data_IF_296628990532
#
_entry.id   IF_296628990532
#
_cell.length_a   1.000
_cell.length_b   1.000
_cell.length_c   1.000
_cell.angle_alpha   90.00
_cell.angle_beta   90.00
_cell.angle_gamma   90.00
#
_symmetry.space_group_name_H-M   'P 1'
#
loop_
_entity.id
_entity.type
_entity.pdbx_description
1 polymer ?
#
# COMPACT_ATOMS: atom_id res chain seq x y z
N UNK A 1 17.90 -15.76 -6.72
CA UNK A 1 17.13 -15.68 -5.83
C UNK A 1 15.48 -16.24 -6.32
N UNK A 2 14.84 -17.09 -5.06
CA UNK A 2 13.96 -17.98 -5.23
C UNK A 2 12.55 -17.51 -5.75
N UNK A 3 11.81 -17.67 -6.58
CA UNK A 3 10.29 -16.68 -6.65
C UNK A 3 9.40 -17.58 -5.29
N UNK A 4 8.75 -16.71 -5.46
CA UNK A 4 7.69 -17.06 -4.37
C UNK A 4 6.50 -17.06 -4.77
N UNK A 5 5.90 -15.86 -5.79
CA UNK A 5 4.85 -15.77 -6.68
C UNK A 5 4.96 -15.95 -7.75
N UNK A 6 4.10 -16.59 -8.94
CA UNK A 6 4.19 -16.76 -10.10
C UNK A 6 3.12 -15.80 -10.62
N UNK A 7 2.95 -15.61 -11.46
CA UNK A 7 1.88 -15.41 -12.18
C UNK A 7 1.51 -14.81 -13.68
N UNK A 8 1.05 -16.01 -14.58
CA UNK A 8 0.94 -16.19 -15.67
C UNK A 8 -0.48 -15.69 -16.46
N UNK A 9 -0.89 -14.21 -16.93
CA UNK A 9 -1.75 -14.09 -18.04
C UNK A 9 -2.84 -14.29 -16.95
N UNK A 10 -2.77 -13.99 -15.73
CA UNK A 10 -4.28 -13.73 -14.74
C UNK A 10 -5.10 -12.86 -15.09
N UNK A 11 -6.12 -13.51 -15.05
CA UNK A 11 -7.37 -12.58 -15.88
C UNK A 11 -8.07 -12.97 -14.63
N UNK A 12 -9.61 -12.19 -13.97
CA UNK A 12 -10.35 -12.31 -12.72
C UNK A 12 -11.53 -11.96 -13.22
N UNK A 13 -12.82 -11.80 -13.82
CA UNK A 13 -13.95 -11.48 -13.82
C UNK A 13 -15.45 -11.93 -12.74
N UNK A 14 -15.74 -10.54 -12.58
CA UNK A 14 -17.02 -10.65 -11.56
C UNK A 14 -18.17 -10.11 -12.55
N UNK A 15 -19.09 -11.37 -13.47
CA UNK A 15 -19.97 -10.96 -14.61
C UNK A 15 -19.27 -9.81 -15.33
N UNK A 16 -19.49 -8.47 -15.52
CA UNK A 16 -18.87 -8.01 -16.38
C UNK A 16 -17.49 -6.80 -15.94
N UNK A 17 -17.60 -7.03 -15.04
CA UNK A 17 -16.65 -6.30 -14.26
C UNK A 17 -15.02 -7.53 -14.32
N UNK A 18 -14.51 -6.73 -14.76
CA UNK A 18 -13.09 -6.90 -14.87
C UNK A 18 -12.45 -6.36 -14.06
N UNK A 19 -11.68 -7.09 -13.27
CA UNK A 19 -10.60 -6.90 -11.19
C UNK A 19 -9.62 -7.04 -11.84
N UNK A 20 -8.97 -8.49 -12.83
CA UNK A 20 -7.31 -8.38 -13.06
C UNK A 20 -7.41 -8.72 -14.10
N UNK A 21 -6.88 -8.37 -15.37
CA UNK A 21 -6.80 -8.23 -17.08
C UNK A 21 -5.55 -8.63 -17.36
N UNK A 22 -4.96 -9.64 -17.76
CA UNK A 22 -3.69 -10.16 -18.13
C UNK A 22 -2.67 -9.78 -17.31
N UNK A 23 -2.47 -10.17 -16.01
CA UNK A 23 -1.47 -9.87 -15.30
C UNK A 23 -0.26 -10.78 -15.23
N UNK A 24 1.19 -10.48 -15.73
CA UNK A 24 2.16 -11.57 -15.55
C UNK A 24 3.07 -10.58 -14.90
N UNK A 25 3.36 -11.21 -13.62
CA UNK A 25 4.47 -10.76 -12.51
C UNK A 25 5.25 -12.00 -11.80
N UNK A 26 6.15 -12.21 -10.95
CA UNK A 26 7.00 -12.51 -10.13
C UNK A 26 7.24 -11.93 -8.96
N UNK A 27 6.76 -11.89 -7.93
CA UNK A 27 7.26 -11.71 -6.63
C UNK A 27 8.44 -12.53 -5.87
N UNK A 28 9.43 -12.06 -5.74
CA UNK A 28 10.85 -12.94 -4.82
C UNK A 28 10.52 -12.55 -3.37
N UNK A 29 11.11 -13.84 -2.91
CA UNK A 29 11.19 -13.33 -0.99
C UNK A 29 11.86 -12.18 -0.49
N UNK A 30 11.22 -11.31 0.48
CA UNK A 30 11.09 -10.26 0.87
C UNK A 30 10.18 -9.56 1.16
N UNK A 31 10.70 -8.34 1.57
CA UNK A 31 9.26 -7.17 1.49
C UNK A 31 8.88 -6.38 0.17
N UNK A 32 7.78 -6.80 -0.39
CA UNK A 32 7.04 -5.82 -1.44
C UNK A 32 5.72 -4.78 -1.26
N UNK A 33 5.64 -3.91 -1.64
CA UNK A 33 4.84 -3.66 -1.55
C UNK A 33 3.71 -3.08 -3.40
N UNK A 34 2.60 -3.78 -3.12
CA UNK A 34 1.65 -3.30 -3.85
C UNK A 34 0.93 -2.37 -3.59
N UNK A 35 1.32 -1.32 -4.83
CA UNK A 35 1.23 -0.23 -4.94
C UNK A 35 -0.19 -0.19 -6.07
N UNK A 36 -1.43 0.70 -5.50
CA UNK A 36 -2.36 1.10 -7.13
C UNK A 36 -3.37 1.73 -6.19
N UNK A 37 -4.45 2.35 -7.11
CA UNK A 37 -5.77 3.46 -6.56
C UNK A 37 -6.52 2.31 -6.23
N UNK A 38 -7.48 2.70 -5.10
CA UNK A 38 -8.83 1.77 -4.91
C UNK A 38 -9.57 1.17 -6.34
N UNK A 39 -10.12 -0.02 -5.78
CA UNK A 39 -10.17 -0.50 -7.51
C UNK A 39 -8.98 -1.56 -8.58
N UNK A 40 -8.22 -0.76 -8.14
CA UNK A 40 -6.92 -1.52 -8.82
C UNK A 40 -6.74 -3.28 -9.37
N UNK A 41 -7.28 -3.45 -8.06
CA UNK A 41 -6.89 -5.14 -8.07
C UNK A 41 -6.55 -5.78 -7.05
N UNK A 42 -5.62 -5.16 -6.00
CA UNK A 42 -4.97 -5.50 -5.11
C UNK A 42 -5.62 -6.22 -4.31
N UNK A 43 -6.46 -6.14 -3.62
CA UNK A 43 -7.40 -7.26 -2.73
C UNK A 43 -7.48 -8.43 -3.39
N UNK A 44 -8.04 -8.53 -4.71
CA UNK A 44 -8.50 -9.01 -6.01
C UNK A 44 -7.34 -10.03 -5.53
N UNK A 45 -6.37 -9.63 -6.23
CA UNK A 45 -5.20 -10.60 -6.24
C UNK A 45 -4.60 -11.33 -5.13
N UNK A 46 -4.95 -10.72 -3.64
CA UNK A 46 -4.77 -11.54 -2.63
C UNK A 46 -5.55 -12.59 -2.72
N UNK A 47 -6.78 -12.31 -2.84
CA UNK A 47 -7.66 -13.29 -2.68
C UNK A 47 -7.31 -14.53 -4.09
N UNK A 48 -6.63 -14.35 -4.89
CA UNK A 48 -6.34 -15.23 -5.78
C UNK A 48 -5.11 -16.05 -5.46
N UNK A 49 -4.31 -15.58 -4.78
CA UNK A 49 -2.86 -15.93 -3.81
C UNK A 49 -3.02 -16.56 -2.81
N UNK A 50 -4.41 -16.45 -1.39
CA UNK A 50 -5.06 -17.24 -1.06
C UNK A 50 -6.00 -18.65 -1.54
N UNK A 51 -6.28 -18.70 -2.90
CA UNK A 51 -6.60 -19.55 -3.13
C UNK A 51 -8.51 -19.22 -3.48
N UNK A 52 -8.65 -18.58 -2.64
CA UNK A 52 -10.32 -18.32 -2.25
C UNK A 52 -10.92 -17.91 -3.60
N UNK A 53 -10.26 -17.21 -4.44
CA UNK A 53 -10.84 -17.14 -5.93
C UNK A 53 -10.06 -18.12 -6.90
N UNK A 54 -11.13 -18.20 -8.11
CA UNK A 54 -10.15 -19.00 -8.92
C UNK A 54 -10.25 -18.41 -9.84
N UNK A 55 -8.91 -18.28 -10.94
CA UNK A 55 -8.61 -17.05 -12.24
C UNK A 55 -9.39 -17.84 -13.02
N UNK A 56 -10.14 -16.96 -13.67
CA UNK A 56 -10.97 -16.64 -14.93
C UNK A 56 -10.11 -17.14 -16.27
N UNK A 57 -9.03 -16.66 -16.30
CA UNK A 57 -8.05 -17.23 -17.26
C UNK A 57 -6.95 -17.11 -16.88
N UNK A 58 -5.48 -18.03 -17.24
CA UNK A 58 -4.27 -17.92 -16.50
C UNK A 58 -3.81 -18.64 -15.72
N UNK A 59 -2.92 -18.81 -14.84
CA UNK A 59 -2.42 -19.16 -13.62
C UNK A 59 -2.01 -18.16 -12.91
N UNK A 60 -1.81 -18.93 -11.26
CA UNK A 60 -0.89 -18.15 -10.14
C UNK A 60 -1.00 -19.79 -9.43
N UNK A 61 0.65 -19.40 -8.83
CA UNK A 61 1.38 -20.09 -8.05
C UNK A 61 2.00 -19.19 -6.87
N UNK A 62 2.11 -20.38 -5.87
CA UNK A 62 2.45 -19.44 -4.99
C UNK A 62 3.13 -20.89 -4.40
N UNK A 63 4.45 -20.49 -3.78
CA UNK A 63 5.22 -21.45 -3.41
C UNK A 63 5.51 -22.77 -4.25
N UNK A 64 5.54 -22.36 -6.08
CA UNK A 64 5.27 -23.30 -6.52
C UNK A 64 4.06 -24.20 -6.57
N UNK A 65 3.11 -24.11 -5.85
CA UNK A 65 2.14 -24.77 -5.59
C UNK A 65 0.53 -23.89 -6.35
N UNK A 66 -0.23 -24.90 -6.41
CA UNK A 66 -1.06 -24.30 -7.06
C UNK A 66 -2.23 -23.50 -5.42
N UNK A 67 -2.60 -22.42 -5.38
CA UNK A 67 -3.17 -21.92 -3.91
C UNK A 67 -4.21 -23.01 -3.84
N UNK A 68 -5.06 -22.87 -4.43
CA UNK A 68 -7.17 -23.58 -4.59
C UNK A 68 -6.59 -24.94 -4.43
N UNK A 69 -6.93 -25.21 -3.12
CA UNK A 69 -7.52 -26.31 -2.44
C UNK A 69 -6.31 -26.96 -2.09
N UNK A 70 -5.15 -26.39 -1.70
CA UNK A 70 -3.82 -27.00 -1.50
C UNK A 70 -3.72 -26.24 -0.02
N UNK A 71 -3.91 -27.17 1.17
CA UNK A 71 -2.88 -27.17 2.55
C UNK A 71 -1.96 -26.86 2.56
N UNK A 72 -1.06 -27.89 1.53
CA UNK A 72 0.85 -27.44 2.22
C UNK A 72 0.90 -25.76 1.81
N UNK A 73 0.06 -25.16 0.89
CA UNK A 73 0.19 -23.87 0.38
C UNK A 73 -0.31 -22.87 1.68
N UNK A 74 -1.62 -23.14 1.87
CA UNK A 74 -2.45 -22.65 2.66
C UNK A 74 -1.59 -22.28 3.92
N UNK A 75 -1.06 -23.39 4.81
CA UNK A 75 -0.62 -23.13 6.10
C UNK A 75 0.73 -22.67 6.12
N UNK A 76 1.21 -22.11 4.61
CA UNK A 76 2.36 -21.24 5.05
C UNK A 76 1.82 -19.70 4.77
N UNK A 77 0.60 -19.61 4.78
CA UNK A 77 0.01 -17.83 4.32
C UNK A 77 -0.61 -17.34 5.47
N UNK A 78 -0.17 -15.88 5.59
CA UNK A 78 -0.94 -15.19 6.22
C UNK A 78 -1.48 -14.24 5.56
N UNK A 79 -2.39 -13.88 6.10
CA UNK A 79 -3.79 -12.85 5.53
C UNK A 79 -4.50 -11.86 6.52
N UNK A 80 -3.87 -10.67 6.27
CA UNK A 80 -4.42 -9.57 7.17
C UNK A 80 -5.17 -8.44 6.52
N UNK A 81 -6.93 -8.69 6.35
CA UNK A 81 -7.79 -7.99 5.31
C UNK A 81 -8.02 -6.82 5.92
N UNK A 82 -8.30 -5.91 4.94
CA UNK A 82 -8.49 -4.34 4.71
C UNK A 82 -9.67 -4.26 6.18
N UNK A 83 -10.73 -4.97 6.22
CA UNK A 83 -11.83 -4.81 6.78
C UNK A 83 -11.80 -6.17 7.91
N UNK A 84 -12.45 -5.68 8.98
CA UNK A 84 -12.63 -6.31 10.72
C UNK A 84 -13.47 -7.54 10.18
N UNK A 85 -13.68 -8.66 10.76
CA UNK A 85 -13.99 -9.56 10.72
C UNK A 85 -13.96 -10.40 12.10
N UNK A 86 -14.14 -9.70 12.91
CA UNK A 86 -14.26 -10.39 14.43
C UNK A 86 -15.16 -10.75 14.77
N UNK A 87 -15.24 -11.41 15.87
CA UNK A 87 -16.22 -11.95 16.98
C UNK A 87 -15.89 -11.19 18.18
N UNK A 88 -16.71 -9.63 18.41
CA UNK A 88 -16.71 -8.82 18.83
C UNK A 88 -16.49 -8.70 20.57
N UNK A 89 -17.64 -10.04 20.94
CA UNK A 89 -17.33 -10.36 22.46
C UNK A 89 -16.62 -11.13 23.11
N UNK A 90 -15.33 -11.58 21.70
CA UNK A 90 -13.84 -12.08 22.45
C UNK A 90 -12.79 -11.60 23.01
N UNK A 91 -12.27 -11.88 23.21
CA UNK A 91 -10.74 -11.26 23.75
C UNK A 91 -9.84 -10.89 22.56
N UNK A 92 -8.93 -10.07 22.50
CA UNK A 92 -7.97 -10.37 21.64
C UNK A 92 -7.43 -11.65 21.79
N UNK A 93 -6.49 -11.99 23.23
CA UNK A 93 -6.24 -13.37 23.12
C UNK A 93 -7.28 -14.17 22.92
N UNK A 94 -8.12 -14.61 23.17
CA UNK A 94 -9.66 -15.72 22.91
C UNK A 94 -9.24 -15.86 21.16
N UNK A 95 -9.31 -14.70 20.71
CA UNK A 95 -9.43 -14.23 18.97
C UNK A 95 -8.73 -15.53 18.20
N UNK A 96 -7.32 -15.12 18.73
CA UNK A 96 -6.15 -15.69 18.58
C UNK A 96 -5.81 -17.02 19.00
N UNK A 97 -6.34 -17.22 20.11
CA UNK A 97 -6.04 -18.67 20.44
C UNK A 97 -6.77 -19.21 20.32
N UNK A 98 -8.48 -19.53 19.70
CA UNK A 98 -9.14 -20.21 19.00
C UNK A 98 -8.49 -20.33 17.57
N UNK A 99 -8.32 -19.23 16.76
CA UNK A 99 -7.58 -19.54 15.17
C UNK A 99 -6.61 -20.76 15.19
N UNK A 100 -5.87 -20.48 16.38
CA UNK A 100 -4.60 -21.27 16.60
C UNK A 100 -4.93 -22.54 16.80
N UNK A 101 -6.02 -23.06 17.40
CA UNK A 101 -6.95 -24.09 17.80
C UNK A 101 -7.44 -24.89 16.16
N UNK A 102 -8.36 -24.21 15.67
CA UNK A 102 -8.59 -24.06 14.46
C UNK A 102 -7.44 -24.70 13.24
N UNK A 103 -6.14 -24.25 13.37
CA UNK A 103 -4.84 -24.86 12.72
C UNK A 103 -4.57 -25.97 13.37
N UNK A 104 -5.15 -26.68 13.89
CA UNK A 104 -4.82 -27.70 15.10
C UNK A 104 -3.35 -27.62 15.42
N UNK A 105 -3.34 -26.44 16.45
CA UNK A 105 -2.27 -26.63 17.49
C UNK A 105 -2.81 -27.19 18.83
N UNK A 106 -2.12 -27.91 19.72
CA UNK A 106 -2.37 -28.67 20.83
C UNK A 106 -2.52 -27.18 21.74
N UNK A 107 -3.58 -27.33 22.58
CA UNK A 107 -3.77 -26.63 23.75
C UNK A 107 -2.93 -25.83 23.97
N UNK A 108 -1.15 -26.24 24.33
CA UNK A 108 0.11 -25.73 25.19
C UNK A 108 0.47 -24.79 24.11
N UNK A 109 0.36 -25.39 22.64
CA UNK A 109 1.37 -24.57 21.65
C UNK A 109 0.02 -23.12 21.33
N UNK A 110 -1.20 -22.97 21.06
CA UNK A 110 -2.04 -22.28 20.90
C UNK A 110 -2.08 -21.11 22.25
N UNK A 111 -1.89 -21.59 23.32
CA UNK A 111 -1.69 -20.61 24.53
C UNK A 111 -0.19 -20.03 24.72
N UNK A 112 0.64 -20.58 23.68
CA UNK A 112 2.02 -19.86 23.39
C UNK A 112 2.20 -19.13 22.78
N UNK A 113 1.60 -19.62 21.68
CA UNK A 113 1.81 -18.58 19.98
C UNK A 113 0.73 -17.53 20.43
N UNK A 114 -0.57 -17.50 20.98
CA UNK A 114 -1.24 -16.51 21.23
C UNK A 114 -0.70 -14.94 22.09
N UNK A 115 -0.11 -15.98 23.11
CA UNK A 115 0.81 -14.80 24.05
C UNK A 115 2.07 -14.33 23.18
N UNK A 116 2.87 -14.45 22.88
CA UNK A 116 3.56 -14.66 21.28
C UNK A 116 3.54 -13.50 20.52
N UNK A 117 2.75 -13.61 19.86
CA UNK A 117 2.06 -12.66 18.85
C UNK A 117 1.41 -11.59 19.32
N UNK A 118 0.39 -11.35 20.69
CA UNK A 118 0.14 -10.46 20.93
C UNK A 118 1.07 -9.71 21.44
N UNK A 119 2.36 -10.33 22.27
CA UNK A 119 3.19 -9.32 22.46
C UNK A 119 3.96 -8.64 21.40
N UNK A 120 4.41 -9.33 20.26
CA UNK A 120 4.56 -8.79 18.85
C UNK A 120 4.32 -7.89 18.76
N UNK A 121 2.94 -7.92 18.78
CA UNK A 121 1.83 -6.52 17.57
C UNK A 121 1.49 -5.45 18.89
N UNK A 122 2.12 -5.39 20.22
CA UNK A 122 2.09 -4.54 21.08
C UNK A 122 0.62 -4.41 21.95
N UNK A 123 0.48 -5.91 21.91
CA UNK A 123 -1.23 -5.78 22.63
C UNK A 123 -1.30 -6.74 23.83
N UNK A 124 0.46 -6.54 24.79
CA UNK A 124 -0.36 -7.63 25.91
C UNK A 124 -0.75 -7.09 26.88
N UNK A 125 -0.72 -5.92 27.05
CA UNK A 125 -2.00 -5.19 28.30
C UNK A 125 -3.19 -5.28 27.78
N UNK A 126 -3.66 -5.43 26.54
CA UNK A 126 -5.03 -5.13 26.51
C UNK A 126 -5.26 -6.62 25.82
N UNK A 127 -4.63 -7.26 25.71
CA UNK A 127 -4.88 -8.68 24.61
C UNK A 127 -6.32 -9.07 25.62
N UNK A 128 -6.57 -9.27 26.70
CA UNK A 128 -7.30 -9.50 27.50
C UNK A 128 -8.91 -8.51 27.57
N UNK A 129 -8.75 -7.44 26.99
CA UNK A 129 -10.03 -6.43 27.08
C UNK A 129 -11.12 -7.12 25.79
N UNK A 130 -12.30 -6.87 26.18
CA UNK A 130 -13.06 -7.04 24.33
C UNK A 130 -12.78 -6.43 23.38
N UNK A 131 -12.78 -7.19 22.55
CA UNK A 131 -12.41 -6.45 21.16
C UNK A 131 -13.20 -5.50 20.81
N UNK A 132 -14.40 -5.42 20.81
CA UNK A 132 -15.43 -4.40 21.39
C UNK A 132 -14.96 -2.48 21.30
N UNK A 133 -14.42 -3.03 22.57
CA UNK A 133 -13.93 -1.88 23.45
C UNK A 133 -12.33 -1.39 23.02
N UNK A 134 -11.56 -2.25 21.89
CA UNK A 134 -10.89 -2.02 20.50
C UNK A 134 -11.07 -0.16 19.97
N UNK A 135 -9.31 0.74 20.46
CA UNK A 135 -9.36 1.37 18.93
C UNK A 135 -9.21 0.58 17.79
N UNK A 136 -9.45 1.64 16.66
CA UNK A 136 -8.72 0.90 15.28
C UNK A 136 -7.26 0.37 15.02
N UNK A 137 -6.46 1.24 15.56
CA UNK A 137 -5.05 0.63 16.12
C UNK A 137 -5.18 -0.53 16.49
N UNK A 138 -5.70 -0.89 17.39
CA UNK A 138 -5.81 -1.91 18.36
C UNK A 138 -6.22 -3.02 17.42
N UNK A 139 -7.38 -2.72 16.73
CA UNK A 139 -8.04 -3.64 15.84
C UNK A 139 -7.13 -4.06 14.78
N UNK A 140 -6.52 -3.53 14.57
CA UNK A 140 -5.53 -3.39 13.35
C UNK A 140 -4.44 -4.34 13.55
N UNK A 141 -3.64 -4.16 15.34
CA UNK A 141 -2.48 -5.02 15.54
C UNK A 141 -3.25 -6.62 16.08
N UNK A 142 -4.61 -6.80 16.48
CA UNK A 142 -5.47 -8.11 16.23
C UNK A 142 -5.24 -8.76 15.09
N UNK A 143 -5.42 -8.25 14.15
CA UNK A 143 -5.57 -8.53 12.46
C UNK A 143 -4.08 -9.24 12.42
N UNK A 144 -3.05 -8.47 12.51
CA UNK A 144 -1.82 -8.60 12.09
C UNK A 144 -1.33 -10.28 12.98
N UNK A 145 -1.85 -10.11 14.31
CA UNK A 145 -1.63 -10.47 15.21
C UNK A 145 -2.66 -12.38 14.24
N UNK A 146 -3.17 -12.73 14.15
CA UNK A 146 -4.05 -13.44 13.31
C UNK A 146 -3.97 -13.91 12.57
N UNK A 147 -2.59 -12.79 11.81
CA UNK A 147 -2.18 -13.31 10.05
C UNK A 147 -0.83 -14.03 10.55
N UNK A 148 -0.29 -13.94 11.84
CA UNK A 148 1.28 -14.42 11.89
C UNK A 148 0.83 -15.76 12.86
N UNK A 149 -0.49 -16.02 13.32
CA UNK A 149 -1.05 -17.12 14.22
C UNK A 149 -0.28 -18.31 13.36
N UNK A 150 -1.11 -18.64 12.75
CA UNK A 150 0.06 -19.80 11.96
C UNK A 150 1.12 -20.15 11.73
N UNK A 151 1.93 -19.12 12.43
CA UNK A 151 3.50 -18.95 11.76
C UNK A 151 3.65 -18.89 10.33
N UNK A 152 3.34 -18.16 9.21
CA UNK A 152 3.56 -18.03 8.02
C UNK A 152 4.74 -17.94 7.65
N UNK A 153 4.96 -18.27 6.32
CA UNK A 153 6.21 -18.00 5.66
C UNK A 153 6.11 -16.51 4.80
N UNK A 154 4.63 -16.51 4.41
CA UNK A 154 4.66 -15.52 3.89
C UNK A 154 3.13 -14.64 4.41
N UNK A 155 3.42 -13.19 4.51
CA UNK A 155 2.57 -12.83 4.62
C UNK A 155 1.55 -11.36 4.12
N UNK A 156 0.47 -11.55 3.77
CA UNK A 156 -0.46 -10.87 3.07
C UNK A 156 -1.08 -9.86 4.04
N UNK A 157 -0.82 -8.39 3.67
CA UNK A 157 -1.31 -7.24 4.56
C UNK A 157 -2.00 -6.43 3.41
N UNK A 158 -3.35 -6.39 4.11
CA UNK A 158 -4.12 -5.60 2.71
C UNK A 158 -4.19 -4.33 3.75
N UNK A 159 -4.38 -2.90 2.96
CA UNK A 159 -4.40 -1.52 3.59
C UNK A 159 -3.59 -1.42 5.26
N UNK A 160 -2.59 -2.39 5.79
CA UNK A 160 -2.32 -2.30 7.05
C UNK A 160 -2.34 -0.89 7.84
N UNK A 161 -1.95 -0.27 6.95
CA UNK A 161 -1.94 1.45 8.00
C UNK A 161 -3.28 1.82 7.43
N UNK A 162 -4.16 1.60 6.79
CA UNK A 162 -5.61 2.62 6.94
C UNK A 162 -6.25 2.50 8.13
N UNK A 163 -6.29 3.89 8.40
CA UNK A 163 -7.00 4.88 9.75
C UNK A 163 -6.10 4.51 10.76
N UNK A 164 -4.63 4.46 11.10
CA UNK A 164 -3.91 4.65 11.92
C UNK A 164 -3.04 5.90 11.91
N UNK A 165 -3.31 6.92 13.20
CA UNK A 165 -2.93 7.53 13.80
C UNK A 165 -0.96 7.87 12.82
N UNK A 166 -0.36 8.82 12.74
CA UNK A 166 0.74 8.92 12.56
C UNK A 166 1.85 7.77 14.18
N UNK A 167 1.30 7.87 14.69
CA UNK A 167 2.52 6.91 15.88
C UNK A 167 2.04 5.39 15.55
N UNK A 168 0.75 4.93 15.20
CA UNK A 168 0.22 3.73 15.01
C UNK A 168 0.62 3.65 13.45
N UNK A 169 0.89 4.29 12.49
CA UNK A 169 2.00 3.85 11.36
C UNK A 169 3.20 3.84 11.51
N UNK A 170 3.90 4.84 11.94
CA UNK A 170 5.06 4.40 12.47
C UNK A 170 5.58 2.90 13.24
N UNK A 171 4.81 2.51 14.01
CA UNK A 171 4.78 1.45 14.84
C UNK A 171 4.62 0.27 14.00
N UNK A 172 3.89 0.36 12.83
CA UNK A 172 3.17 -0.57 11.87
C UNK A 172 4.83 -0.78 10.85
N UNK A 173 4.97 0.56 10.46
CA UNK A 173 6.26 0.43 9.54
C UNK A 173 7.51 -0.76 10.51
N UNK A 174 7.35 -0.11 11.50
CA UNK A 174 8.72 -0.68 12.07
C UNK A 174 8.66 -2.34 12.13
N UNK A 175 7.21 -2.98 12.72
CA UNK A 175 6.51 -3.96 12.53
C UNK A 175 6.68 -5.14 11.26
N UNK A 176 6.49 -4.16 10.31
CA UNK A 176 6.65 -4.77 9.02
C UNK A 176 7.82 -5.44 8.55
N UNK A 177 9.00 -3.38 8.78
CA UNK A 177 10.74 -4.05 8.64
C UNK A 177 10.73 -5.19 9.20
N UNK A 178 10.66 -5.19 10.93
CA UNK A 178 11.09 -6.43 11.35
C UNK A 178 10.96 -7.67 10.93
N UNK A 179 9.68 -7.87 10.82
CA UNK A 179 9.14 -9.60 10.48
C UNK A 179 10.32 -9.74 8.64
N UNK A 180 10.42 -8.69 8.33
CA UNK A 180 11.48 -8.93 6.48
C UNK A 180 12.37 -9.38 6.92
N UNK A 181 13.31 -8.67 8.39
CA UNK A 181 14.72 -9.31 8.37
C UNK A 181 14.64 -10.27 9.79
N UNK A 182 13.10 -10.66 10.11
CA UNK A 182 13.55 -11.80 11.21
C UNK A 182 13.27 -13.13 9.66
N UNK A 183 13.69 -12.58 8.52
CA UNK A 183 13.12 -13.55 7.49
C UNK A 183 11.73 -13.66 6.79
N UNK A 184 10.68 -13.45 7.33
CA UNK A 184 9.24 -13.59 6.47
C UNK A 184 9.44 -12.89 5.25
N UNK A 185 8.50 -13.35 4.38
CA UNK A 185 7.89 -12.66 3.41
C UNK A 185 6.63 -12.16 3.55
N UNK A 186 6.81 -10.46 3.25
CA UNK A 186 5.60 -9.69 3.60
C UNK A 186 5.47 -9.20 2.14
N UNK A 187 3.95 -9.06 1.82
CA UNK A 187 3.45 -8.35 0.56
C UNK A 187 2.62 -7.22 0.88
N UNK A 188 2.91 -6.11 1.39
CA UNK A 188 2.04 -5.23 2.22
C UNK A 188 1.03 -4.38 0.75
N UNK A 189 -0.30 -4.06 0.62
CA UNK A 189 -0.85 -3.54 -0.43
C UNK A 189 -1.22 -2.12 0.56
N UNK A 190 -0.82 -0.88 -0.38
CA UNK A 190 -1.49 0.60 -0.15
C UNK A 190 -1.65 1.39 -1.38
N UNK A 191 -2.14 2.38 -0.97
CA UNK A 191 -2.80 3.64 -2.41
C UNK A 191 -1.68 4.71 -2.52
N UNK A 192 -1.17 4.47 -1.11
CA UNK A 192 -0.21 5.72 -0.69
C UNK A 192 1.74 5.23 -0.99
N UNK A 193 2.24 6.03 -1.85
CA UNK A 193 3.75 5.74 -1.98
C UNK A 193 4.65 5.35 -1.07
N UNK A 194 4.21 6.69 -0.61
CA UNK A 194 5.05 7.10 1.00
C UNK A 194 5.56 6.00 1.86
N UNK A 195 3.90 5.27 1.95
CA UNK A 195 3.91 3.82 2.85
C UNK A 195 5.15 2.50 2.36
N UNK A 196 4.80 2.68 1.09
CA UNK A 196 5.74 1.63 0.46
C UNK A 196 7.38 1.95 0.79
N UNK A 197 7.39 3.21 0.61
CA UNK A 197 8.87 3.66 0.17
C UNK A 197 9.64 3.45 1.82
N UNK A 198 8.47 3.61 2.85
CA UNK A 198 8.84 3.05 4.77
C UNK A 198 9.02 1.81 4.78
N UNK A 199 8.75 0.39 3.96
CA UNK A 199 8.63 -0.75 4.34
C UNK A 199 9.76 -0.94 3.63
N UNK A 200 9.71 -0.79 2.35
CA UNK A 200 10.66 -1.79 1.05
C UNK A 200 11.10 -1.01 -0.44
N UNK A 201 12.17 -1.69 -0.70
CA UNK A 201 12.65 -0.61 -2.06
C UNK A 201 12.05 -1.41 -3.03
N UNK A 202 11.20 -2.39 -3.07
CA UNK A 202 10.66 -3.63 -3.89
C UNK A 202 9.45 -2.77 -4.29
N UNK A 203 9.05 -2.83 -5.54
CA UNK A 203 7.12 -2.40 -5.28
C UNK A 203 6.87 -3.02 -6.97
N UNK A 204 4.82 -3.76 -6.74
CA UNK A 204 4.29 -3.86 -7.65
C UNK A 204 3.70 -2.80 -8.26
N UNK A 205 2.88 -2.05 -9.30
CA UNK A 205 2.56 -1.12 -9.40
C UNK A 205 1.61 -1.70 -9.93
N UNK A 206 -0.10 -1.50 -9.85
CA UNK A 206 -1.81 -1.69 -10.42
C UNK A 206 -2.38 -0.78 -10.87
N UNK A 207 -3.01 -0.71 -11.83
CA UNK A 207 -3.85 -0.11 -12.24
C UNK A 207 -5.00 -0.47 -12.92
N UNK A 208 -6.19 -0.50 -12.98
CA UNK A 208 -7.25 -1.32 -13.27
C UNK A 208 -7.30 -2.49 -13.95
N UNK A 209 -6.84 -3.31 -12.60
CA UNK A 209 -6.51 -4.74 -12.81
C UNK A 209 -5.20 -4.91 -13.80
N UNK A 210 -3.87 -4.23 -14.13
CA UNK A 210 -3.13 -4.39 -14.85
C UNK A 210 -2.00 -4.00 -14.60
N UNK A 211 -0.78 -4.67 -14.34
CA UNK A 211 0.62 -4.08 -13.75
C UNK A 211 0.55 -3.17 -14.76
N UNK A 212 1.44 -1.84 -13.94
CA UNK A 212 2.12 -0.86 -15.06
C UNK A 212 3.86 -0.56 -14.78
N UNK A 213 4.30 -1.10 -13.50
CA UNK A 213 5.54 -1.32 -13.10
C UNK A 213 5.96 -2.29 -12.43
N UNK A 214 6.82 -2.79 -12.15
CA UNK A 214 7.74 -3.62 -11.47
C UNK A 214 9.22 -3.40 -11.26
N UNK A 215 9.29 -3.25 -10.09
CA UNK A 215 10.52 -2.79 -9.95
C UNK A 215 11.23 -2.14 -8.35
N UNK A 216 12.39 -1.80 -8.50
CA UNK A 216 12.64 -0.64 -7.26
C UNK A 216 11.87 0.95 -7.30
N UNK A 217 11.71 0.99 -6.03
CA UNK A 217 11.04 2.64 -6.15
C UNK A 217 11.78 3.38 -6.46
N UNK A 218 12.82 3.83 -6.21
CA UNK A 218 13.45 4.85 -7.09
C UNK A 218 13.49 4.60 -8.38
N UNK A 219 13.41 3.47 -9.28
CA UNK A 219 13.32 3.08 -10.87
C UNK A 219 11.88 4.00 -10.78
N UNK A 220 10.98 3.61 -10.34
CA UNK A 220 9.64 3.84 -10.61
C UNK A 220 9.41 5.41 -9.86
N UNK A 221 10.00 5.91 -9.28
CA UNK A 221 10.09 7.77 -8.91
C UNK A 221 10.73 8.20 -10.03
N UNK A 222 11.93 7.49 -10.51
CA UNK A 222 12.54 8.67 -11.91
C UNK A 222 11.18 8.50 -13.41
N UNK A 223 10.69 7.51 -13.08
CA UNK A 223 9.76 7.51 -14.16
C UNK A 223 8.75 8.31 -14.02
N UNK A 224 8.25 8.68 -12.72
CA UNK A 224 7.39 9.72 -11.97
C UNK A 224 7.57 11.07 -12.29
N UNK A 225 9.06 11.48 -11.80
CA UNK A 225 9.50 12.48 -11.52
C UNK A 225 10.38 13.05 -13.39
N UNK A 226 10.03 12.61 -14.38
CA UNK A 226 10.11 12.85 -15.74
C UNK A 226 8.64 13.38 -16.04
N UNK A 227 7.57 13.20 -15.09
CA UNK A 227 6.36 13.37 -15.72
C UNK A 227 6.82 15.33 -15.18
N UNK A 228 5.90 16.30 -16.28
CA UNK A 228 5.51 17.36 -15.96
C UNK A 228 4.77 17.76 -14.94
N UNK A 229 4.75 18.48 -13.68
CA UNK A 229 4.02 18.47 -12.55
C UNK A 229 3.25 19.87 -12.88
N UNK A 230 2.05 19.99 -12.55
CA UNK A 230 0.76 21.23 -12.40
C UNK A 230 1.65 21.31 -11.37
N UNK A 231 1.31 22.90 -10.79
CA UNK A 231 1.32 23.49 -9.79
C UNK A 231 0.35 24.33 -10.20
N UNK A 232 -0.89 24.49 -8.81
CA UNK A 232 -1.97 25.66 -9.34
C UNK A 232 -1.09 26.87 -7.80
N UNK A 233 -1.73 27.90 -8.41
CA UNK A 233 -1.40 29.22 -7.58
C UNK A 233 -2.25 30.04 -7.53
N UNK A 234 -2.92 30.39 -6.13
CA UNK A 234 -4.41 31.31 -6.41
C UNK A 234 -3.41 32.52 -5.87
N UNK A 235 -3.58 33.87 -6.26
CA UNK A 235 -2.73 35.09 -6.38
C UNK A 235 -3.43 35.97 -6.47
N UNK A 236 -3.16 37.19 -6.04
CA UNK A 236 -4.52 38.50 -6.97
C UNK A 236 -3.78 39.02 -8.30
N UNK A 237 -2.51 38.55 -8.97
CA UNK A 237 -2.07 39.36 -9.94
C UNK A 237 -1.68 37.82 -10.72
N UNK A 238 -2.65 36.97 -10.83
CA UNK A 238 -1.72 35.97 -11.90
C UNK A 238 -0.71 36.29 -13.00
N UNK A 239 -1.21 37.58 -14.09
CA UNK A 239 -0.50 37.39 -15.15
C UNK A 239 0.82 38.16 -14.64
N UNK A 240 0.91 38.89 -13.52
CA UNK A 240 2.28 39.59 -12.84
C UNK A 240 2.64 38.56 -12.39
N UNK A 241 2.89 37.09 -11.75
CA UNK A 241 3.17 36.32 -11.07
C UNK A 241 4.00 35.54 -12.43
N UNK A 242 2.57 34.74 -13.55
CA UNK A 242 3.37 34.36 -14.97
C UNK A 242 4.89 34.96 -15.04
N UNK A 243 5.22 36.19 -15.01
CA UNK A 243 6.36 36.57 -15.44
C UNK A 243 7.40 36.44 -15.10
N UNK A 244 6.99 36.00 -13.85
CA UNK A 244 8.94 35.54 -12.90
C UNK A 244 9.04 34.43 -13.28
N UNK A 245 7.93 33.61 -13.65
CA UNK A 245 8.46 31.87 -14.27
C UNK A 245 8.64 32.02 -15.71
N UNK A 246 8.94 32.76 -16.44
CA UNK A 246 8.88 32.92 -17.71
C UNK A 246 10.74 33.00 -18.10
N UNK A 247 11.37 33.26 -17.65
CA UNK A 247 12.90 33.13 -17.38
C UNK A 247 13.44 31.64 -16.59
N UNK A 248 12.36 30.54 -16.24
CA UNK A 248 12.92 29.31 -15.72
C UNK A 248 12.53 27.99 -17.12
N UNK A 249 14.04 28.00 -17.44
CA UNK A 249 13.73 26.52 -18.41
C UNK A 249 12.81 25.83 -18.36
N UNK A 250 12.58 24.87 -16.98
CA UNK A 250 12.33 24.29 -16.93
C UNK A 250 10.62 24.40 -16.66
N UNK A 251 10.14 25.63 -17.05
CA UNK A 251 8.51 25.81 -17.61
C UNK A 251 7.97 25.36 -18.60
N UNK A 252 7.17 24.20 -18.96
CA UNK A 252 6.74 23.60 -20.07
C UNK A 252 5.31 24.69 -20.70
N UNK A 253 4.30 24.98 -19.59
CA UNK A 253 3.13 25.67 -19.77
C UNK A 253 2.73 26.81 -19.06
N UNK A 254 2.26 27.93 -18.95
CA UNK A 254 1.49 28.93 -18.07
C UNK A 254 -0.11 28.57 -18.61
N UNK A 255 -0.69 29.01 -17.65
CA UNK A 255 -2.14 29.22 -17.96
C UNK A 255 -2.53 29.75 -16.68
N UNK A 256 -3.34 31.27 -16.83
CA UNK A 256 -3.49 31.90 -15.95
C UNK A 256 -5.65 31.86 -16.12
N UNK A 257 -6.38 32.50 -15.25
CA UNK A 257 -7.39 33.09 -14.85
C UNK A 257 -7.69 34.51 -14.16
N UNK A 258 -8.87 35.15 -13.44
CA UNK A 258 -9.14 35.78 -12.76
C UNK A 258 -7.79 35.72 -11.58
N UNK A 259 -7.67 34.63 -10.70
CA UNK A 259 -7.02 34.55 -9.07
C UNK A 259 -6.21 33.45 -9.24
N UNK A 260 -6.23 32.61 -10.66
CA UNK A 260 -5.24 31.66 -10.70
C UNK A 260 -4.40 31.66 -11.30
N UNK A 261 -3.11 31.17 -11.08
CA UNK A 261 -1.81 30.67 -11.98
C UNK A 261 -1.83 29.08 -11.81
N UNK A 262 -1.60 28.50 -13.31
CA UNK A 262 -1.63 27.38 -13.17
C UNK A 262 -0.55 27.20 -14.32
N UNK A 263 0.62 26.45 -13.51
CA UNK A 263 2.11 26.20 -14.05
C UNK A 263 2.42 24.94 -13.89
N UNK A 264 3.03 24.44 -15.60
CA UNK A 264 3.33 22.78 -15.44
C UNK A 264 5.14 22.95 -15.48
N UNK A 265 5.95 22.02 -15.06
CA UNK A 265 7.06 22.22 -15.15
C UNK A 265 7.44 20.79 -15.18
N UNK A 266 8.83 20.42 -15.59
CA UNK A 266 9.62 19.06 -15.05
C UNK A 266 10.56 19.69 -14.11
N UNK A 267 10.45 20.47 -13.63
CA UNK A 267 11.32 20.93 -11.54
C UNK A 267 10.41 21.16 -11.31
N UNK A 268 9.84 20.60 -10.57
CA UNK A 268 8.75 21.16 -9.43
C UNK A 268 9.85 21.60 -8.56
N UNK A 269 10.85 21.41 -7.44
CA UNK A 269 11.62 21.49 -6.62
C UNK A 269 11.87 23.30 -6.93
N UNK A 270 12.77 23.55 -8.31
CA UNK A 270 13.16 25.11 -8.40
C UNK A 270 11.90 26.08 -8.57
N UNK A 271 10.58 25.68 -8.83
CA UNK A 271 9.31 26.73 -8.91
C UNK A 271 9.14 26.76 -7.78
N UNK A 272 8.69 25.71 -6.87
CA UNK A 272 8.69 25.80 -5.25
C UNK A 272 10.04 26.37 -4.83
N UNK A 273 10.61 26.31 -4.86
CA UNK A 273 12.01 27.13 -4.29
C UNK A 273 10.94 29.05 -4.83
N UNK A 274 11.36 28.75 -6.20
CA UNK A 274 10.92 30.20 -6.47
C UNK A 274 9.78 31.19 -6.03
N UNK A 275 8.70 30.29 -5.85
CA UNK A 275 7.62 30.56 -5.03
C UNK A 275 7.36 31.06 -3.84
N UNK A 276 8.16 30.41 -2.57
CA UNK A 276 8.50 30.32 -1.82
C UNK A 276 9.64 31.77 -1.59
N UNK A 277 10.54 32.26 -2.16
CA UNK A 277 11.09 33.38 -2.48
C UNK A 277 10.61 34.47 -2.53
N UNK A 278 9.50 34.38 -3.64
CA UNK A 278 8.38 35.36 -3.69
C UNK A 278 7.33 35.75 -2.45
N UNK A 279 6.75 34.86 -1.79
CA UNK A 279 6.03 34.59 -0.40
C UNK A 279 6.78 34.89 0.20
N UNK A 280 8.29 34.91 0.48
CA UNK A 280 9.16 35.83 1.99
C UNK A 280 8.88 36.88 1.16
N UNK A 281 8.72 37.50 -0.28
CA UNK A 281 9.54 39.29 0.18
C UNK A 281 8.24 39.85 0.06
N UNK A 282 7.05 39.19 -0.38
CA UNK A 282 5.58 39.87 -0.15
C UNK A 282 4.67 38.52 0.26
N UNK A 283 4.48 38.40 1.16
CA UNK A 283 3.08 37.60 1.94
C UNK A 283 2.12 37.52 1.18
N UNK A 284 1.66 38.62 0.96
CA UNK A 284 0.09 39.05 0.25
C UNK A 284 -0.17 38.76 -1.67
N UNK A 285 1.34 38.47 -1.69
CA UNK A 285 1.51 38.09 -3.19
C UNK A 285 1.29 36.59 -3.83
N UNK A 286 0.74 35.77 -3.13
CA UNK A 286 0.14 34.33 -2.77
C UNK A 286 -0.42 33.64 -1.76
N UNK A 287 -2.01 33.26 -2.32
CA UNK A 287 -2.76 32.55 -1.20
C UNK A 287 -2.73 31.35 -0.83
N UNK A 288 -2.88 30.79 -1.64
CA UNK A 288 -2.80 29.21 -1.93
C UNK A 288 -1.21 28.62 -2.89
N UNK A 289 -0.48 27.64 -2.29
CA UNK A 289 -0.09 26.83 -3.59
C UNK A 289 -0.55 25.35 -3.56
N UNK A 290 -0.87 24.61 -4.28
CA UNK A 290 -1.11 23.34 -4.97
C UNK A 290 -0.65 22.78 -5.92
N UNK A 291 0.02 21.21 -5.66
CA UNK A 291 0.32 20.31 -6.55
C UNK A 291 -0.74 19.70 -6.48
N UNK A 292 -1.39 19.83 -8.28
CA UNK A 292 -2.52 18.75 -8.35
C UNK A 292 -1.88 17.35 -9.05
N UNK A 293 -0.88 17.34 -8.97
CA UNK A 293 -0.48 15.78 -10.04
C UNK A 293 0.73 15.34 -8.56
N UNK A 294 0.68 15.71 -7.40
CA UNK A 294 1.56 14.88 -6.45
C UNK A 294 0.74 13.82 -5.40
N UNK A 295 -0.13 13.35 -6.28
CA UNK A 295 -0.91 12.33 -6.07
C UNK A 295 -0.54 10.86 -7.21
N UNK A 296 -0.60 9.67 -6.78
CA UNK A 296 -0.41 8.33 -7.52
C UNK A 296 -1.35 8.24 -8.58
N UNK A 297 -2.65 8.60 -8.46
CA UNK A 297 -3.36 8.93 -9.22
C UNK A 297 -3.08 9.55 -10.83
N UNK A 298 -2.53 10.53 -10.41
CA UNK A 298 -1.91 11.43 -11.67
C UNK A 298 -0.96 10.87 -12.70
N UNK A 299 -0.53 10.50 -11.48
CA UNK A 299 1.09 9.77 -12.26
C UNK A 299 0.29 8.43 -12.93
N UNK A 300 -0.75 7.59 -13.03
CA UNK A 300 -1.57 6.62 -13.49
C UNK A 300 -2.15 7.39 -14.53
N UNK A 301 -2.70 8.07 -14.81
CA UNK A 301 -3.52 8.58 -15.78
C UNK A 301 -2.43 9.56 -16.93
N UNK A 302 -1.10 9.35 -16.42
CA UNK A 302 0.02 9.65 -17.85
C UNK A 302 0.33 8.47 -18.26
N UNK A 303 0.86 7.23 -17.38
CA UNK A 303 1.57 6.19 -17.69
C UNK A 303 0.71 5.49 -18.23
N UNK A 304 -0.52 5.60 -18.49
CA UNK A 304 -1.30 5.34 -19.39
C UNK A 304 -1.07 5.92 -20.78
N UNK A 305 -1.48 6.72 -20.70
CA UNK A 305 -1.25 7.95 -22.31
C UNK A 305 -0.14 7.57 -23.28
#
# INVERSE_FOLDING_TARGET
MSTLIEVKELSKWFGEVVAINNLTLTIEKGVTGLLGPNGAGKSTLFKLMLGLYTPSRGSIRVFEGNPRNNLSVMQRLGYCPETDTFFENMTGYEFVYWLNRQWGMTRKEAIKTAEEVCELVGMTERMDDPIDEYSKGMRQRIKIAQALASKPELLLLDEPMGGLDPKGREEMFALIKRLGEEGKSVIVSTHILYEVERVTDTIVLLYNGTMLAQGRVREIRDLIDRHPHTIIVECPHPRQLATEFTTVDDTINMEFSEERLTLRTSDPNTCFQKLNDLVLLDPDTIRSIECSDDNLQSVFEYLIK
#
